data_IF_372915853426
#
_entry.id   IF_372915853426
#
_cell.length_a   1.000
_cell.length_b   1.000
_cell.length_c   1.000
_cell.angle_alpha   90.00
_cell.angle_beta   90.00
_cell.angle_gamma   90.00
#
_symmetry.space_group_name_H-M   'P 1'
#
loop_
_entity.id
_entity.type
_entity.pdbx_description
1 polymer ?
#
# COMPACT_ATOMS: atom_id res chain seq x y z
N UNK A 1 12.05 -47.12 -20.88
CA UNK A 1 12.46 -46.17 -21.20
C UNK A 1 11.16 -45.17 -21.48
N UNK A 2 10.06 -45.82 -22.11
CA UNK A 2 8.63 -44.79 -22.22
C UNK A 2 8.34 -43.77 -20.90
N UNK A 3 7.69 -44.40 -19.85
CA UNK A 3 7.75 -43.68 -18.35
C UNK A 3 8.63 -42.80 -18.03
N UNK A 4 10.19 -43.04 -18.25
CA UNK A 4 10.57 -42.05 -17.80
C UNK A 4 11.20 -40.98 -18.45
N UNK A 5 10.53 -40.43 -19.92
CA UNK A 5 10.28 -39.36 -21.22
C UNK A 5 8.74 -39.33 -20.83
N UNK A 6 7.56 -39.66 -20.55
CA UNK A 6 6.20 -39.05 -20.38
C UNK A 6 6.82 -38.53 -19.24
N UNK A 7 7.47 -38.66 -17.91
CA UNK A 7 7.41 -37.99 -16.35
C UNK A 7 8.00 -36.43 -16.94
N UNK A 8 9.08 -36.87 -17.63
CA UNK A 8 10.24 -35.25 -17.87
C UNK A 8 9.32 -34.57 -18.17
N UNK A 9 8.30 -35.04 -19.88
CA UNK A 9 7.93 -34.25 -20.49
C UNK A 9 6.50 -33.49 -19.66
N UNK A 10 5.99 -34.06 -19.02
CA UNK A 10 5.14 -33.95 -18.57
C UNK A 10 5.98 -32.60 -17.09
N UNK A 11 6.40 -32.84 -16.51
CA UNK A 11 6.95 -31.59 -15.50
C UNK A 11 7.87 -30.55 -16.51
N UNK A 12 8.29 -30.55 -17.60
CA UNK A 12 8.52 -29.63 -18.26
C UNK A 12 7.18 -28.92 -18.86
N UNK A 13 6.42 -29.41 -19.19
CA UNK A 13 4.73 -28.76 -19.42
C UNK A 13 4.13 -28.02 -18.33
N UNK A 14 4.79 -28.85 -17.03
CA UNK A 14 3.80 -27.48 -16.02
C UNK A 14 5.04 -26.42 -15.83
N UNK A 15 6.56 -27.05 -15.90
CA UNK A 15 7.05 -25.28 -16.02
C UNK A 15 6.90 -24.80 -16.57
N UNK A 16 6.67 -24.91 -18.32
CA UNK A 16 6.53 -24.21 -19.10
C UNK A 16 5.12 -22.91 -18.83
N UNK A 17 3.78 -24.16 -18.45
CA UNK A 17 2.64 -23.77 -17.77
C UNK A 17 2.22 -22.19 -16.76
N UNK A 18 3.46 -23.22 -16.11
CA UNK A 18 3.92 -21.82 -15.02
C UNK A 18 4.67 -20.25 -15.64
N UNK A 19 5.26 -20.50 -16.18
CA UNK A 19 6.22 -19.75 -17.47
C UNK A 19 4.87 -18.48 -17.91
N UNK A 20 4.60 -19.17 -18.70
CA UNK A 20 3.14 -18.46 -19.46
C UNK A 20 2.58 -17.66 -18.92
N UNK A 21 1.91 -18.32 -17.72
CA UNK A 21 0.98 -17.28 -16.59
C UNK A 21 1.49 -16.50 -16.21
N UNK A 22 2.89 -16.69 -15.68
CA UNK A 22 3.62 -15.29 -15.04
C UNK A 22 4.17 -14.28 -16.45
N UNK A 23 4.62 -14.78 -17.30
CA UNK A 23 4.50 -13.96 -18.60
C UNK A 23 3.42 -12.59 -19.12
N UNK A 24 2.33 -13.78 -19.21
CA UNK A 24 1.00 -12.97 -19.80
C UNK A 24 0.62 -12.17 -18.83
N UNK A 25 0.58 -12.58 -17.37
CA UNK A 25 0.31 -11.54 -16.51
C UNK A 25 1.94 -10.16 -16.24
N UNK A 26 2.58 -10.66 -16.59
CA UNK A 26 3.52 -9.14 -16.50
C UNK A 26 2.85 -8.37 -17.70
N UNK A 27 2.98 -8.99 -19.15
CA UNK A 27 2.05 -8.21 -20.22
C UNK A 27 1.28 -7.25 -20.05
N UNK A 28 0.45 -7.92 -19.25
CA UNK A 28 -0.98 -7.44 -18.24
C UNK A 28 -0.57 -5.69 -17.98
N UNK A 29 0.17 -6.13 -16.87
CA UNK A 29 0.79 -4.98 -15.58
C UNK A 29 1.51 -4.00 -16.52
N UNK A 30 2.11 -4.49 -17.31
CA UNK A 30 2.96 -3.29 -19.32
C UNK A 30 2.03 -2.64 -19.68
N UNK A 31 0.77 -3.46 -19.87
CA UNK A 31 -0.10 -2.38 -20.81
C UNK A 31 -1.40 -1.64 -19.58
N UNK A 32 -1.63 -2.06 -18.63
CA UNK A 32 -2.17 -1.10 -17.50
C UNK A 32 -0.81 0.16 -17.64
N UNK A 33 0.69 -0.09 -17.21
CA UNK A 33 1.60 0.64 -17.25
C UNK A 33 1.69 2.34 -18.68
N UNK A 34 1.36 1.47 -19.39
CA UNK A 34 1.06 1.78 -21.10
C UNK A 34 -0.10 2.84 -20.92
N UNK A 35 -0.99 2.54 -20.22
CA UNK A 35 -2.17 3.09 -20.06
C UNK A 35 -2.31 3.93 -19.40
N UNK A 36 -1.44 4.08 -18.47
CA UNK A 36 -1.68 4.90 -17.35
C UNK A 36 -0.27 6.36 -17.80
N UNK A 37 0.48 5.95 -18.50
CA UNK A 37 1.92 6.87 -18.74
C UNK A 37 0.62 7.83 -20.05
N UNK A 38 -0.21 7.68 -21.08
CA UNK A 38 -1.10 7.84 -21.83
C UNK A 38 -1.67 9.54 -21.13
N UNK A 39 -1.42 10.64 -21.91
CA UNK A 39 -2.47 11.76 -21.45
C UNK A 39 -3.56 11.57 -21.89
N UNK A 40 -4.47 12.06 -20.62
CA UNK A 40 -5.76 11.69 -20.47
C UNK A 40 -6.19 12.52 -21.71
N UNK A 41 -7.33 11.93 -22.28
CA UNK A 41 -8.17 12.14 -23.21
C UNK A 41 -9.40 13.08 -22.38
N UNK A 42 -10.20 14.25 -22.92
CA UNK A 42 -11.00 15.21 -22.53
C UNK A 42 -12.15 14.20 -22.09
N UNK A 43 -12.37 13.25 -22.78
CA UNK A 43 -13.36 12.10 -22.72
C UNK A 43 -13.38 11.25 -21.37
N UNK A 44 -12.06 10.44 -20.82
CA UNK A 44 -11.58 9.53 -20.11
C UNK A 44 -11.94 9.47 -18.66
N UNK A 45 -12.56 8.95 -17.82
CA UNK A 45 -12.73 8.43 -16.72
C UNK A 45 -11.17 8.91 -15.76
N UNK A 46 -11.27 10.00 -14.75
CA UNK A 46 -10.79 9.96 -13.71
C UNK A 46 -9.86 8.92 -13.20
N UNK A 47 -8.43 9.32 -13.17
CA UNK A 47 -7.58 8.40 -12.78
C UNK A 47 -7.47 7.68 -11.83
N UNK A 48 -8.61 7.93 -10.73
CA UNK A 48 -8.78 6.97 -9.83
C UNK A 48 -10.05 5.76 -9.89
N UNK A 49 -10.99 6.06 -11.20
CA UNK A 49 -11.78 5.14 -11.56
C UNK A 49 -11.31 4.16 -13.12
N UNK A 50 -10.08 4.53 -13.19
CA UNK A 50 -9.44 3.39 -13.84
C UNK A 50 -8.38 2.45 -12.95
N UNK A 51 -7.84 2.95 -12.17
CA UNK A 51 -7.22 2.13 -11.21
C UNK A 51 -7.27 0.84 -10.52
N UNK A 52 -9.42 1.53 -9.95
CA UNK A 52 -9.85 0.18 -9.83
C UNK A 52 -10.53 -0.59 -10.77
N UNK A 53 -10.13 -0.20 -12.01
CA UNK A 53 -10.88 -1.01 -13.25
C UNK A 53 -9.42 -2.06 -13.55
N UNK A 54 -8.40 -1.46 -13.45
CA UNK A 54 -6.93 -2.56 -13.52
C UNK A 54 -7.00 -3.10 -12.27
N UNK A 55 -7.04 -3.11 -11.39
CA UNK A 55 -7.05 -4.08 -9.83
C UNK A 55 -8.44 -5.46 -10.43
N UNK A 56 -9.71 -5.03 -11.08
CA UNK A 56 -9.98 -6.12 -11.09
C UNK A 56 -9.83 -6.63 -12.91
N UNK A 57 -9.57 -6.11 -13.70
CA UNK A 57 -8.90 -6.68 -15.16
C UNK A 57 -7.38 -7.35 -14.37
N UNK A 58 -6.56 -7.11 -13.91
CA UNK A 58 -5.08 -8.23 -13.01
C UNK A 58 -6.29 -8.81 -12.34
N UNK A 59 -7.18 -9.33 -11.60
CA UNK A 59 -7.95 -10.47 -11.20
C UNK A 59 -8.34 -11.63 -11.90
N UNK A 60 -9.16 -10.81 -12.76
CA UNK A 60 -10.06 -11.94 -14.16
C UNK A 60 -9.04 -12.02 -15.13
N UNK A 61 -7.79 -11.36 -15.32
CA UNK A 61 -7.26 -11.58 -16.23
C UNK A 61 -6.26 -13.13 -15.55
N UNK A 62 -5.36 -12.79 -14.32
CA UNK A 62 -4.71 -14.01 -14.01
C UNK A 62 -5.54 -15.33 -13.71
N UNK A 63 -6.94 -15.36 -13.03
CA UNK A 63 -8.03 -16.39 -13.31
C UNK A 63 -7.86 -16.83 -14.63
N UNK A 64 -8.22 -16.00 -15.70
CA UNK A 64 -8.38 -16.56 -17.07
C UNK A 64 -7.03 -17.64 -17.49
N UNK A 65 -5.98 -17.02 -17.17
CA UNK A 65 -4.90 -17.35 -17.09
C UNK A 65 -4.11 -18.62 -16.57
N UNK A 66 -5.30 -19.11 -15.50
CA UNK A 66 -4.67 -20.54 -14.91
C UNK A 66 -5.25 -21.08 -15.05
N UNK A 67 -6.48 -20.80 -15.15
CA UNK A 67 -7.62 -21.61 -15.51
C UNK A 67 -7.20 -22.30 -17.24
N UNK A 68 -7.02 -21.71 -18.02
CA UNK A 68 -6.51 -22.18 -19.13
C UNK A 68 -5.43 -22.79 -19.09
N UNK A 69 -4.45 -22.64 -18.12
CA UNK A 69 -3.15 -23.30 -18.23
C UNK A 69 -3.29 -24.73 -17.76
N UNK A 70 -4.55 -24.54 -16.50
CA UNK A 70 -5.18 -25.91 -15.73
C UNK A 70 -6.25 -27.35 -16.60
N UNK A 71 -6.86 -26.21 -18.01
CA UNK A 71 -7.34 -26.81 -18.88
C UNK A 71 -6.55 -27.54 -19.81
N UNK A 72 -5.40 -26.97 -20.47
CA UNK A 72 -4.51 -27.50 -21.29
C UNK A 72 -3.19 -28.75 -20.41
N UNK A 73 -3.30 -28.59 -19.31
CA UNK A 73 -2.50 -30.02 -18.57
C UNK A 73 -3.73 -31.22 -18.26
N UNK A 74 -4.95 -30.55 -17.96
CA UNK A 74 -5.73 -31.63 -17.86
C UNK A 74 -6.25 -33.03 -18.94
N UNK A 75 -5.24 -32.53 -20.30
CA UNK A 75 -5.04 -33.04 -21.38
C UNK A 75 -4.77 -34.21 -21.26
N UNK A 76 -3.36 -34.14 -20.72
CA UNK A 76 -2.53 -35.38 -20.33
C UNK A 76 -3.16 -36.75 -19.21
N UNK A 77 -4.13 -36.48 -19.00
CA UNK A 77 -4.96 -36.96 -18.02
C UNK A 77 -6.23 -37.38 -18.77
N UNK A 78 -6.58 -37.04 -19.85
CA UNK A 78 -7.58 -37.68 -20.91
C UNK A 78 -7.45 -39.03 -20.94
N UNK A 79 -8.57 -40.05 -20.82
CA UNK A 79 -9.23 -41.23 -20.75
C UNK A 79 -8.82 -41.98 -22.73
N UNK A 80 -8.87 -40.97 -23.39
CA UNK A 80 -7.64 -40.97 -24.81
C UNK A 80 -6.63 -41.75 -24.96
N UNK A 81 -5.41 -40.87 -23.86
CA UNK A 81 -4.33 -40.64 -24.26
C UNK A 81 -3.85 -42.31 -22.93
N UNK A 82 -3.77 -43.24 -24.42
CA UNK A 82 -3.53 -44.20 -23.65
C UNK A 82 -1.74 -44.72 -23.84
N UNK A 83 -1.33 -44.29 -22.85
CA UNK A 83 0.17 -44.71 -23.15
C UNK A 83 0.30 -46.35 -22.97
N UNK A 84 0.73 -47.34 -23.98
CA UNK A 84 0.66 -48.53 -23.59
C UNK A 84 1.30 -48.80 -22.62
N UNK A 85 0.97 -50.16 -21.50
CA UNK A 85 1.87 -50.28 -20.48
C UNK A 85 1.62 -49.50 -19.10
N UNK A 86 1.26 -48.60 -19.18
CA UNK A 86 0.53 -47.71 -17.98
C UNK A 86 -0.11 -47.88 -16.89
N UNK A 87 0.17 -48.35 -15.73
CA UNK A 87 -1.09 -47.83 -14.68
C UNK A 87 -1.38 -46.68 -14.40
N UNK A 88 -2.45 -46.27 -15.70
CA UNK A 88 -2.78 -44.18 -15.70
C UNK A 88 -3.39 -43.65 -14.26
N UNK A 89 -3.81 -44.53 -13.47
CA UNK A 89 -4.18 -44.13 -12.23
C UNK A 89 -2.81 -43.31 -11.26
N UNK A 90 -2.13 -44.04 -11.43
CA UNK A 90 -0.69 -43.31 -10.77
C UNK A 90 -0.20 -42.80 -11.26
N UNK A 91 -0.16 -42.47 -12.20
CA UNK A 91 0.57 -41.29 -13.35
C UNK A 91 -0.37 -40.23 -13.10
N UNK A 92 -1.62 -40.30 -13.26
CA UNK A 92 -2.76 -38.84 -13.41
C UNK A 92 -2.22 -38.57 -11.68
N UNK A 93 -2.38 -39.67 -10.81
CA UNK A 93 -2.06 -38.94 -9.31
C UNK A 93 -1.05 -38.09 -9.21
N UNK A 94 0.15 -38.53 -9.09
CA UNK A 94 1.31 -37.95 -9.60
C UNK A 94 1.35 -36.72 -10.02
N UNK A 95 1.28 -36.84 -11.40
CA UNK A 95 1.01 -35.33 -12.28
C UNK A 95 0.04 -34.52 -11.57
N UNK A 96 -1.01 -34.49 -11.10
CA UNK A 96 -2.21 -33.81 -10.56
C UNK A 96 -1.25 -33.44 -9.64
N UNK A 97 -0.50 -33.78 -8.53
CA UNK A 97 0.18 -33.04 -7.77
C UNK A 97 1.45 -32.18 -8.40
N UNK A 98 1.98 -32.34 -8.81
CA UNK A 98 2.87 -31.59 -9.74
C UNK A 98 2.05 -30.80 -10.59
N UNK A 99 1.23 -30.61 -11.08
CA UNK A 99 0.04 -29.30 -11.55
C UNK A 99 0.28 -28.39 -10.20
N UNK A 100 -0.68 -29.08 -8.96
CA UNK A 100 -1.05 -28.28 -7.81
C UNK A 100 -0.13 -27.47 -7.53
N UNK A 101 1.60 -28.56 -7.01
CA UNK A 101 2.53 -27.51 -6.60
C UNK A 101 3.05 -26.62 -7.74
N UNK A 102 3.34 -27.51 -8.95
CA UNK A 102 3.93 -26.82 -10.15
C UNK A 102 3.72 -25.32 -10.71
N UNK A 103 2.34 -25.29 -10.97
CA UNK A 103 1.76 -24.31 -11.60
C UNK A 103 0.90 -23.62 -10.59
N UNK A 104 -0.08 -24.19 -9.91
CA UNK A 104 -1.25 -23.57 -8.93
C UNK A 104 -0.09 -22.36 -8.11
N UNK A 105 0.41 -23.55 -6.84
CA UNK A 105 1.53 -22.82 -5.65
C UNK A 105 2.72 -21.99 -6.53
N UNK A 106 3.11 -22.95 -7.48
CA UNK A 106 4.47 -21.81 -8.58
C UNK A 106 3.90 -20.77 -8.80
N UNK A 107 2.94 -20.34 -9.28
CA UNK A 107 2.30 -18.88 -9.80
C UNK A 107 2.02 -17.66 -8.78
N UNK A 108 1.73 -18.90 -7.49
CA UNK A 108 1.63 -17.53 -6.90
C UNK A 108 2.33 -17.06 -5.70
N UNK A 109 3.82 -18.48 -5.94
CA UNK A 109 5.48 -17.71 -5.28
C UNK A 109 5.66 -16.72 -6.57
N UNK A 110 5.70 -17.04 -7.27
CA UNK A 110 6.16 -15.58 -8.64
C UNK A 110 5.36 -14.74 -8.23
N UNK A 111 3.97 -14.85 -7.98
CA UNK A 111 3.80 -13.32 -7.68
C UNK A 111 4.19 -13.05 -6.20
N UNK A 112 4.35 -13.21 -5.52
CA UNK A 112 5.16 -12.83 -4.49
C UNK A 112 6.06 -12.09 -4.45
N UNK A 113 7.34 -12.53 -5.49
CA UNK A 113 8.28 -12.29 -5.73
C UNK A 113 8.57 -11.11 -6.88
N UNK A 114 6.99 -10.50 -7.68
CA UNK A 114 7.17 -9.42 -8.22
C UNK A 114 7.23 -8.35 -7.33
N UNK A 115 6.53 -8.49 -6.25
CA UNK A 115 6.34 -7.52 -4.92
C UNK A 115 8.27 -6.86 -4.69
N UNK A 116 8.81 -8.12 -4.94
CA UNK A 116 10.55 -7.99 -4.48
C UNK A 116 11.24 -7.36 -5.42
N UNK A 117 11.27 -7.92 -6.81
CA UNK A 117 11.50 -7.68 -7.85
C UNK A 117 11.29 -6.60 -8.59
N UNK A 118 11.86 -5.54 -9.57
CA UNK A 118 11.34 -4.28 -9.90
C UNK A 118 10.46 -4.84 -11.24
N UNK A 119 9.17 -4.14 -11.01
CA UNK A 119 8.44 -4.84 -12.11
C UNK A 119 8.39 -4.37 -13.57
N UNK A 120 10.02 -3.51 -13.76
CA UNK A 120 10.40 -3.15 -15.37
C UNK A 120 11.82 -3.01 -14.76
N UNK A 121 12.23 -3.71 -15.90
CA UNK A 121 13.88 -3.66 -15.61
C UNK A 121 14.48 -2.64 -15.87
N UNK A 122 13.61 -0.93 -16.61
CA UNK A 122 14.10 0.32 -17.09
C UNK A 122 14.34 1.18 -15.90
N UNK A 123 13.27 0.88 -14.98
CA UNK A 123 12.76 2.26 -13.71
C UNK A 123 12.11 1.49 -12.98
N UNK A 124 12.20 2.29 -11.85
CA UNK A 124 11.06 1.78 -10.79
C UNK A 124 9.97 2.31 -11.22
N UNK A 125 8.61 1.22 -11.06
CA UNK A 125 7.69 1.50 -11.30
C UNK A 125 6.96 2.93 -10.57
N UNK A 126 5.90 3.50 -11.43
CA UNK A 126 5.25 4.36 -10.58
C UNK A 126 4.31 3.91 -9.63
N UNK A 127 4.56 4.72 -8.76
CA UNK A 127 3.71 4.43 -7.51
C UNK A 127 1.95 3.78 -7.50
N UNK A 128 1.69 4.84 -8.16
CA UNK A 128 0.01 3.75 -8.46
C UNK A 128 -0.17 2.19 -9.15
N UNK A 129 0.98 1.99 -9.56
CA UNK A 129 0.65 0.78 -10.48
C UNK A 129 1.38 -0.39 -8.68
N UNK A 130 2.20 -0.28 -8.11
CA UNK A 130 2.82 -0.61 -6.95
C UNK A 130 1.18 -0.89 -5.96
N UNK A 131 0.26 -0.04 -6.11
CA UNK A 131 -1.06 0.05 -5.65
C UNK A 131 -1.54 -0.98 -6.15
N UNK A 132 -1.92 -0.71 -7.20
CA UNK A 132 -2.73 -1.49 -8.22
C UNK A 132 -2.49 -2.85 -7.62
N UNK A 133 -1.02 -3.05 -7.97
CA UNK A 133 -0.63 -4.77 -7.64
C UNK A 133 -0.79 -5.40 -6.09
N UNK A 134 -0.67 -4.47 -5.71
CA UNK A 134 -0.86 -5.00 -4.37
C UNK A 134 -2.36 -4.95 -3.93
N UNK A 135 -3.24 -4.06 -4.41
CA UNK A 135 -4.84 -4.32 -4.28
C UNK A 135 -5.19 -5.49 -5.00
N UNK A 136 -4.51 -5.94 -5.87
CA UNK A 136 -5.40 -7.43 -7.02
C UNK A 136 -4.72 -8.18 -6.19
N UNK A 137 -3.59 -8.58 -5.23
CA UNK A 137 -2.93 -9.42 -4.83
C UNK A 137 -3.82 -9.20 -3.16
N UNK A 138 -3.88 -8.43 -2.73
CA UNK A 138 -4.64 -8.48 -1.28
C UNK A 138 -5.93 -9.18 -1.58
N UNK A 139 -6.95 -8.41 -2.89
CA UNK A 139 -8.02 -9.49 -3.03
C UNK A 139 -8.18 -10.36 -3.39
N UNK A 140 -6.95 -11.24 -4.15
CA UNK A 140 -6.32 -12.32 -4.52
C UNK A 140 -6.92 -13.28 -3.54
N UNK A 141 -6.50 -13.09 -1.89
CA UNK A 141 -5.81 -14.16 -1.24
C UNK A 141 -7.60 -14.15 -0.88
N UNK A 142 -8.66 -13.88 -0.97
CA UNK A 142 -9.81 -13.66 -0.21
C UNK A 142 -10.51 -15.09 -1.12
N UNK A 143 -11.78 -14.82 -2.36
CA UNK A 143 -12.33 -16.05 -2.44
C UNK A 143 -11.61 -16.67 -3.82
N UNK A 144 -10.67 -15.68 -4.60
CA UNK A 144 -9.94 -16.31 -5.70
C UNK A 144 -8.62 -17.03 -5.86
N UNK A 145 -7.76 -17.01 -4.72
CA UNK A 145 -7.20 -18.19 -3.89
C UNK A 145 -7.69 -19.58 -3.56
N UNK A 146 -9.21 -19.42 -3.11
CA UNK A 146 -9.37 -20.64 -2.84
C UNK A 146 -10.03 -21.32 -3.74
N UNK A 147 -10.81 -20.31 -4.43
CA UNK A 147 -11.27 -21.44 -5.98
C UNK A 147 -10.39 -21.93 -6.91
N UNK A 148 -9.24 -21.42 -7.04
CA UNK A 148 -8.41 -21.84 -8.07
C UNK A 148 -7.39 -23.14 -7.43
N UNK A 149 -8.02 -23.32 -6.48
CA UNK A 149 -6.75 -24.35 -5.56
C UNK A 149 -7.71 -25.38 -5.70
N UNK A 150 -9.14 -25.07 -4.98
CA UNK A 150 -10.15 -25.75 -4.96
C UNK A 150 -10.36 -26.50 -6.24
N UNK A 151 -10.72 -25.73 -7.31
CA UNK A 151 -10.46 -25.85 -9.11
C UNK A 151 -9.49 -27.16 -9.33
N UNK A 152 -8.15 -26.82 -9.04
CA UNK A 152 -7.02 -27.68 -9.43
C UNK A 152 -7.43 -28.79 -8.93
N UNK A 153 -7.51 -28.78 -7.61
CA UNK A 153 -7.96 -30.28 -6.68
C UNK A 153 -8.99 -31.10 -6.79
N UNK A 154 -10.02 -30.72 -7.75
CA UNK A 154 -11.09 -31.49 -8.31
C UNK A 154 -10.86 -31.83 -9.60
N UNK A 155 -10.40 -31.23 -10.56
CA UNK A 155 -9.99 -31.26 -11.99
C UNK A 155 -9.06 -32.68 -11.42
N UNK A 156 -8.08 -32.55 -11.35
CA UNK A 156 -6.94 -33.33 -10.99
C UNK A 156 -7.12 -34.42 -9.81
N UNK A 157 -8.38 -34.90 -9.60
CA UNK A 157 -9.20 -35.57 -8.15
C UNK A 157 -7.89 -35.96 -7.19
N UNK A 158 -7.67 -34.88 -6.70
CA UNK A 158 -6.47 -35.17 -5.40
C UNK A 158 -7.55 -34.98 -4.07
N UNK A 159 -8.64 -34.78 -4.14
CA UNK A 159 -9.36 -35.02 -2.91
C UNK A 159 -9.18 -36.51 -2.76
N UNK A 160 -9.36 -37.16 -1.85
CA UNK A 160 -9.58 -38.61 -1.21
C UNK A 160 -7.97 -39.19 -1.65
N UNK A 161 -6.65 -39.08 -1.98
CA UNK A 161 -5.93 -39.91 -1.84
C UNK A 161 -5.06 -40.01 -0.52
N UNK A 162 -5.22 -40.16 0.36
CA UNK A 162 -4.83 -40.31 1.35
C UNK A 162 -3.21 -41.23 1.51
N UNK A 163 -2.44 -41.49 0.77
CA UNK A 163 -1.40 -42.60 0.44
C UNK A 163 -0.54 -41.66 1.14
N UNK A 164 0.17 -42.80 2.16
CA UNK A 164 0.68 -42.32 3.02
C UNK A 164 2.40 -41.75 2.42
N UNK A 165 2.47 -42.08 1.65
CA UNK A 165 4.34 -41.75 0.77
C UNK A 165 4.14 -40.70 -0.19
N UNK A 166 2.49 -40.20 -0.58
CA UNK A 166 2.35 -38.43 -1.35
C UNK A 166 3.48 -37.45 -1.08
N UNK A 167 3.59 -37.35 -2.02
CA UNK A 167 3.79 -35.73 -1.39
C UNK A 167 2.98 -34.64 -1.11
N UNK A 168 3.10 -34.40 0.09
CA UNK A 168 2.16 -33.08 1.49
C UNK A 168 1.85 -32.16 0.45
N UNK A 169 0.54 -32.00 0.20
CA UNK A 169 0.33 -30.60 -0.77
C UNK A 169 0.59 -29.32 0.16
N UNK A 170 0.82 -28.67 -0.54
CA UNK A 170 1.27 -26.86 0.40
C UNK A 170 -0.05 -26.94 1.00
N UNK A 171 -0.13 -26.25 1.69
CA UNK A 171 -1.84 -25.72 2.86
C UNK A 171 -2.05 -24.38 2.37
N UNK A 172 -3.52 -24.13 2.23
CA UNK A 172 -4.21 -23.15 1.82
C UNK A 172 -3.51 -21.98 2.27
N UNK A 173 -3.83 -21.85 3.60
CA UNK A 173 -3.49 -20.73 4.79
C UNK A 173 -2.00 -20.35 4.34
N UNK A 174 -1.23 -21.45 4.45
CA UNK A 174 0.21 -20.88 3.81
C UNK A 174 0.54 -20.09 3.03
N UNK A 175 0.13 -20.52 1.73
CA UNK A 175 -0.04 -20.07 0.88
C UNK A 175 -0.64 -18.60 0.61
N UNK A 176 -1.74 -18.65 1.06
CA UNK A 176 -2.51 -17.01 1.45
C UNK A 176 -1.80 -16.24 2.26
N UNK A 177 -1.34 -16.68 3.23
CA UNK A 177 -0.29 -15.98 4.43
C UNK A 177 1.06 -15.21 3.47
N UNK A 178 1.78 -16.00 2.64
CA UNK A 178 2.84 -15.68 1.97
C UNK A 178 2.45 -14.64 0.63
N UNK A 179 1.36 -14.86 0.17
CA UNK A 179 0.97 -13.54 -1.06
C UNK A 179 0.04 -12.65 -0.10
N UNK A 180 -0.43 -12.35 1.14
CA UNK A 180 -0.84 -11.50 2.08
C UNK A 180 0.71 -10.61 2.11
N UNK A 181 1.81 -11.33 2.73
CA UNK A 181 2.86 -10.69 3.01
C UNK A 181 3.93 -10.01 1.64
N UNK A 182 3.69 -10.57 0.62
CA UNK A 182 3.71 -10.07 -0.80
C UNK A 182 3.03 -8.73 -0.84
N UNK A 183 1.88 -8.42 -0.54
CA UNK A 183 0.48 -7.18 -1.28
C UNK A 183 1.24 -6.39 -0.13
N UNK A 184 1.71 -6.59 1.15
CA UNK A 184 2.15 -5.85 2.44
C UNK A 184 3.11 -5.12 2.06
N UNK A 185 4.21 -5.63 1.28
CA UNK A 185 5.68 -5.37 0.91
C UNK A 185 5.18 -4.42 -0.24
N UNK A 186 4.56 -4.71 -1.03
CA UNK A 186 4.06 -3.75 -2.23
C UNK A 186 3.46 -2.66 -1.91
N UNK A 187 2.56 -2.34 -0.71
CA UNK A 187 1.81 -1.45 -0.39
C UNK A 187 2.59 -0.69 0.79
N UNK A 188 3.63 -1.02 1.40
CA UNK A 188 5.22 -0.58 1.98
C UNK A 188 5.49 0.32 0.92
N UNK A 189 6.05 -0.19 -0.28
CA UNK A 189 7.28 0.65 -1.52
C UNK A 189 6.30 1.67 -1.87
N UNK A 190 4.40 1.42 -2.12
CA UNK A 190 4.03 2.74 -2.45
C UNK A 190 3.69 4.03 -1.66
N UNK A 191 3.56 3.27 0.24
CA UNK A 191 3.71 4.26 1.05
C UNK A 191 5.31 5.02 1.23
N UNK A 192 5.76 3.96 1.02
CA UNK A 192 7.95 4.88 1.25
C UNK A 192 7.92 6.01 -0.06
N UNK A 193 7.73 5.47 -1.34
CA UNK A 193 7.43 6.39 -2.67
C UNK A 193 6.89 7.66 -2.67
N UNK A 194 5.51 7.66 -1.93
CA UNK A 194 4.58 8.46 -1.84
C UNK A 194 4.73 9.57 -0.54
N UNK A 195 5.60 9.17 0.45
CA UNK A 195 5.99 9.42 1.70
C UNK A 195 7.26 10.20 1.31
N UNK A 196 8.24 9.89 0.27
CA UNK A 196 9.47 10.47 -0.36
C UNK A 196 8.75 11.66 -1.61
N UNK A 197 8.36 11.71 -2.26
CA UNK A 197 7.70 12.93 -2.62
C UNK A 197 7.57 13.82 -1.88
N UNK A 198 6.40 13.95 -0.96
CA UNK A 198 5.96 14.89 -0.31
C UNK A 198 7.05 15.12 0.59
N UNK A 199 7.47 14.53 1.12
CA UNK A 199 8.88 14.89 2.26
C UNK A 199 9.49 15.77 1.49
N UNK A 200 10.28 15.54 -0.21
CA UNK A 200 10.76 16.25 -0.90
C UNK A 200 10.40 17.94 -1.19
N UNK A 201 9.24 17.98 -1.20
CA UNK A 201 8.17 19.06 -1.31
C UNK A 201 8.32 20.00 -0.38
N UNK A 202 8.17 19.20 1.22
CA UNK A 202 8.42 20.01 2.31
C UNK A 202 9.61 20.56 2.52
N UNK A 203 10.69 19.51 2.53
CA UNK A 203 12.18 20.08 2.77
C UNK A 203 12.59 20.92 1.48
N UNK A 204 12.67 20.96 0.58
CA UNK A 204 12.65 21.80 -0.62
C UNK A 204 11.97 23.75 0.00
N UNK A 205 10.56 23.19 0.27
CA UNK A 205 10.05 24.32 0.57
C UNK A 205 11.06 25.00 2.19
N UNK A 206 11.61 24.12 2.94
CA UNK A 206 12.20 24.66 3.74
C UNK A 206 13.71 25.48 3.56
N UNK A 207 14.25 24.53 2.71
CA UNK A 207 15.90 24.74 2.51
C UNK A 207 16.14 25.97 1.68
N UNK A 208 14.52 26.44 1.01
CA UNK A 208 14.80 27.19 -0.69
C UNK A 208 14.84 28.96 0.13
N UNK A 209 14.55 29.05 1.21
CA UNK A 209 13.93 30.05 2.13
C UNK A 209 14.90 30.33 3.04
N UNK A 210 15.45 32.07 2.60
CA UNK A 210 16.02 32.53 3.84
C UNK A 210 15.29 32.83 5.08
N UNK A 211 15.29 31.73 6.22
CA UNK A 211 14.76 32.34 7.64
C UNK A 211 15.08 33.19 8.39
N UNK A 212 16.52 33.72 7.99
CA UNK A 212 16.37 34.76 9.15
C UNK A 212 16.06 36.11 8.48
N UNK A 213 15.92 36.33 7.15
CA UNK A 213 15.45 37.80 6.56
C UNK A 213 13.97 37.67 6.35
N UNK A 214 13.63 36.72 6.40
CA UNK A 214 11.72 36.68 6.67
C UNK A 214 10.75 37.88 6.59
N UNK A 215 10.12 38.32 5.84
CA UNK A 215 9.05 39.41 6.48
C UNK A 215 7.96 38.91 7.19
N UNK A 216 7.36 39.83 7.86
CA UNK A 216 6.06 38.83 8.76
C UNK A 216 4.77 38.43 8.37
N UNK A 217 4.62 37.28 8.38
CA UNK A 217 3.37 35.99 8.07
C UNK A 217 2.08 36.44 7.90
N UNK A 218 2.03 36.73 6.80
CA UNK A 218 0.50 37.32 6.55
C UNK A 218 -0.68 36.42 5.63
N UNK A 219 -0.11 35.16 5.52
CA UNK A 219 -0.50 33.74 4.98
C UNK A 219 0.30 32.85 5.25
N UNK A 220 -0.52 31.70 5.39
CA UNK A 220 -0.08 30.04 5.66
C UNK A 220 0.67 29.91 3.61
N UNK A 221 1.90 29.20 3.91
CA UNK A 221 2.86 29.11 2.69
C UNK A 221 2.53 28.01 1.54
N UNK A 222 2.45 28.34 0.59
CA UNK A 222 1.42 27.72 -0.94
C UNK A 222 2.15 25.89 -0.71
N UNK A 223 3.38 25.84 -0.32
CA UNK A 223 4.16 24.55 0.31
C UNK A 223 3.05 23.50 0.86
N UNK A 224 2.45 24.14 1.92
CA UNK A 224 1.74 23.64 2.88
C UNK A 224 0.07 23.45 2.31
N UNK A 225 -0.20 24.44 1.94
CA UNK A 225 -1.34 23.63 1.00
C UNK A 225 -1.49 23.07 -0.17
N UNK A 226 -0.65 23.58 -1.15
CA UNK A 226 0.18 21.65 -1.75
C UNK A 226 0.23 20.62 -1.00
N UNK A 227 0.63 20.42 0.04
CA UNK A 227 0.86 19.32 0.76
C UNK A 227 -0.43 18.28 1.27
N UNK A 228 -1.18 19.23 1.55
CA UNK A 228 -2.32 18.95 2.33
C UNK A 228 -3.38 18.60 0.48
N UNK A 229 -3.28 19.16 -0.56
CA UNK A 229 -3.84 19.33 -1.69
C UNK A 229 -3.55 17.14 -1.99
N UNK A 230 -2.21 17.47 -2.02
CA UNK A 230 -1.98 16.59 -2.43
C UNK A 230 -2.09 15.01 -1.29
N UNK A 231 -2.15 15.13 -0.19
CA UNK A 231 -2.81 14.28 0.79
C UNK A 231 -4.74 14.02 0.03
N UNK A 232 -5.55 14.67 -0.29
CA UNK A 232 -6.34 14.95 -0.37
C UNK A 232 -6.55 14.18 -1.80
N UNK A 233 -5.62 14.00 -2.55
CA UNK A 233 -5.65 13.39 -4.36
C UNK A 233 -5.46 12.17 -3.72
N UNK A 234 -4.71 11.71 -2.26
CA UNK A 234 -3.89 10.42 -2.40
C UNK A 234 -5.30 10.07 -1.82
N UNK A 235 -5.89 10.60 -0.71
CA UNK A 235 -7.08 9.54 0.08
C UNK A 235 -8.26 9.37 -0.79
N UNK A 236 -8.76 10.33 -1.59
CA UNK A 236 -9.47 9.93 -2.77
C UNK A 236 -9.38 8.92 -3.54
N UNK A 237 -7.80 8.56 -4.52
CA UNK A 237 -7.22 7.43 -4.73
C UNK A 237 -7.77 6.33 -3.91
N UNK A 238 -7.34 6.23 -2.31
CA UNK A 238 -6.86 5.27 -1.62
C UNK A 238 -8.50 4.66 -1.70
N UNK A 239 -9.54 5.86 -1.41
CA UNK A 239 -11.54 5.09 -0.75
C UNK A 239 -11.81 4.40 -2.58
N UNK A 240 -11.56 5.11 -3.80
CA UNK A 240 -11.99 4.38 -4.91
C UNK A 240 -11.18 2.97 -5.10
N UNK A 241 -10.13 2.98 -4.40
CA UNK A 241 -8.81 1.51 -4.76
C UNK A 241 -9.56 0.34 -3.90
N UNK A 242 -9.42 1.01 -2.44
CA UNK A 242 -10.02 -0.19 -1.22
C UNK A 242 -11.49 0.04 -1.24
N UNK A 243 -11.98 0.92 -0.99
CA UNK A 243 -12.88 0.76 -0.46
C UNK A 243 -14.64 -0.18 -1.46
N UNK A 244 -14.08 -0.24 -2.56
CA UNK A 244 -14.65 -0.64 -3.97
C UNK A 244 -15.48 -1.88 -3.40
N UNK A 245 -14.71 -2.69 -2.55
CA UNK A 245 -14.92 -4.13 -1.58
C UNK A 245 -15.80 -3.96 -0.81
N UNK A 246 -15.73 -2.72 -0.06
CA UNK A 246 -16.39 -2.94 1.46
C UNK A 246 -17.52 -2.49 1.17
N UNK A 247 -18.28 -1.67 -0.55
CA UNK A 247 -19.63 -0.86 -0.79
C UNK A 247 -20.06 -2.42 -1.22
N UNK A 248 -19.41 -3.64 -1.40
CA UNK A 248 -20.41 -4.94 -1.73
C UNK A 248 -20.58 -5.67 -0.71
N UNK A 249 -20.36 -5.32 0.46
CA UNK A 249 -20.44 -6.11 2.08
C UNK A 249 -21.38 -5.54 2.62
N UNK A 250 -21.78 -4.25 2.43
CA UNK A 250 -22.69 -3.53 3.27
C UNK A 250 -24.48 -3.13 2.51
N UNK A 251 -24.48 -4.22 2.48
CA UNK A 251 -25.98 -4.49 1.63
C UNK A 251 -26.82 -5.29 2.87
N UNK A 252 -26.41 -4.95 4.22
CA UNK A 252 -27.66 -5.39 5.04
C UNK A 252 -28.02 -3.99 5.72
N UNK A 253 -29.19 -3.90 5.74
CA UNK A 253 -29.70 -2.96 6.64
C UNK A 253 -29.75 -2.96 7.96
N UNK A 254 -28.89 -3.13 9.01
CA UNK A 254 -28.96 -2.67 10.13
C UNK A 254 -27.30 -2.15 10.63
N UNK A 255 -27.02 -0.92 10.59
CA UNK A 255 -26.66 -0.24 11.53
C UNK A 255 -25.95 1.13 11.71
N UNK A 256 -27.30 2.04 11.41
CA UNK A 256 -27.24 2.73 11.25
C UNK A 256 -27.29 3.97 12.78
N UNK A 257 -26.67 3.18 13.64
CA UNK A 257 -27.27 4.30 15.09
C UNK A 257 -25.59 4.03 16.08
N UNK A 258 -24.47 4.65 15.76
CA UNK A 258 -23.50 4.94 16.64
C UNK A 258 -22.37 5.41 16.04
N UNK A 259 -22.38 6.43 15.99
CA UNK A 259 -20.87 7.25 16.06
C UNK A 259 -21.59 9.22 15.78
N UNK A 260 -22.29 9.21 16.62
CA UNK A 260 -22.36 10.86 16.69
C UNK A 260 -22.15 11.22 18.39
N UNK A 261 -20.98 11.22 18.89
CA UNK A 261 -20.66 12.10 19.99
C UNK A 261 -19.72 12.57 19.84
N UNK A 262 -19.79 13.82 19.05
CA UNK A 262 -18.60 14.82 19.25
C UNK A 262 -18.80 15.71 20.66
N UNK A 263 -17.80 14.85 21.30
CA UNK A 263 -17.38 15.88 22.74
C UNK A 263 -16.37 17.39 21.94
N UNK A 264 -16.77 18.13 22.01
CA UNK A 264 -16.00 19.36 22.05
C UNK A 264 -15.15 19.47 22.80
N UNK A 265 -14.28 19.54 23.09
CA UNK A 265 -13.05 19.65 23.97
C UNK A 265 -12.51 21.24 23.95
N UNK A 266 -13.27 21.64 24.82
CA UNK A 266 -12.34 22.57 24.88
C UNK A 266 -10.56 22.56 24.67
N UNK A 267 -9.94 23.23 24.30
CA UNK A 267 -8.72 23.51 24.07
C UNK A 267 -8.23 25.04 24.88
N UNK A 268 -8.21 24.47 26.26
CA UNK A 268 -7.47 25.34 27.00
C UNK A 268 -6.13 25.03 27.19
N UNK A 269 -5.04 25.66 26.31
CA UNK A 269 -3.73 25.13 26.49
C UNK A 269 -3.38 26.24 27.20
N UNK A 270 -3.20 26.02 28.46
CA UNK A 270 -2.13 26.91 29.68
C UNK A 270 -0.82 26.66 28.98
N UNK A 271 0.05 27.22 28.40
CA UNK A 271 1.21 27.23 28.34
C UNK A 271 2.05 27.46 30.22
N UNK A 272 2.19 26.77 30.51
CA UNK A 272 2.74 26.39 31.82
C UNK A 272 4.27 26.08 31.56
N UNK A 273 5.46 26.89 32.03
CA UNK A 273 6.51 26.85 31.82
C UNK A 273 7.84 26.23 32.96
N UNK A 274 6.80 24.98 33.77
CA UNK A 274 7.14 24.26 34.30
C UNK A 274 7.41 22.96 34.08
N UNK A 275 8.15 22.27 33.26
CA UNK A 275 8.73 21.12 32.78
C UNK A 275 9.13 21.05 32.24
N UNK A 276 10.76 21.20 31.09
CA UNK A 276 11.35 20.60 30.32
C UNK A 276 11.96 19.29 30.57
N UNK A 277 11.61 18.87 32.13
CA UNK A 277 12.08 17.52 32.57
C UNK A 277 11.09 16.61 32.38
N UNK A 278 9.80 17.14 32.55
CA UNK A 278 8.97 15.72 32.50
C UNK A 278 8.11 15.71 30.98
N UNK A 279 8.49 16.83 30.24
CA UNK A 279 8.36 16.51 28.50
C UNK A 279 9.32 15.25 27.78
N UNK A 280 11.00 15.79 28.99
CA UNK A 280 12.11 15.25 28.02
C UNK A 280 11.39 13.48 28.38
N UNK A 281 11.24 13.35 29.62
CA UNK A 281 10.56 12.15 30.61
C UNK A 281 9.60 11.28 29.41
N UNK A 282 8.15 11.89 29.14
CA UNK A 282 7.50 12.06 28.40
C UNK A 282 7.96 11.11 26.87
N UNK A 283 8.83 12.00 26.02
CA UNK A 283 9.52 11.49 24.73
C UNK A 283 10.42 10.49 24.86
N UNK A 284 10.88 9.97 26.41
CA UNK A 284 11.91 8.90 26.59
C UNK A 284 11.01 7.69 26.61
N UNK A 285 9.78 7.81 27.19
CA UNK A 285 9.00 6.74 27.81
C UNK A 285 8.17 6.26 26.48
N UNK A 286 7.24 7.33 25.69
CA UNK A 286 6.92 7.12 24.77
C UNK A 286 7.82 6.92 23.16
N UNK A 287 8.40 5.70 22.81
CA UNK A 287 8.45 5.00 22.01
C UNK A 287 7.84 5.45 20.86
N UNK A 288 7.78 6.76 20.35
CA UNK A 288 6.71 6.98 18.99
C UNK A 288 7.25 6.22 17.92
N UNK A 289 6.55 5.17 17.40
CA UNK A 289 6.74 4.29 16.66
C UNK A 289 6.44 4.55 15.34
N UNK A 290 6.93 5.42 14.67
CA UNK A 290 6.93 5.73 13.35
C UNK A 290 7.32 4.82 12.29
N UNK A 291 7.36 3.31 12.62
CA UNK A 291 7.57 2.38 11.75
C UNK A 291 5.81 1.09 12.28
N UNK A 292 5.15 1.33 12.36
CA UNK A 292 3.64 1.08 12.57
C UNK A 292 3.94 0.23 11.05
N UNK A 293 3.18 -1.63 11.48
CA UNK A 293 2.90 -2.14 10.44
C UNK A 293 1.60 -1.08 9.81
N UNK A 294 1.94 -1.20 8.28
CA UNK A 294 0.89 -0.59 7.33
C UNK A 294 -0.05 -1.25 6.86
N UNK A 295 -1.41 -1.61 7.14
CA UNK A 295 -2.52 -2.20 6.78
C UNK A 295 -3.34 -2.12 5.81
N UNK A 296 -4.37 -2.81 5.10
CA UNK A 296 -4.63 -2.53 3.82
C UNK A 296 -6.10 -1.50 4.07
N UNK A 297 -5.87 -0.24 4.83
CA UNK A 297 -7.17 0.23 4.54
C UNK A 297 -6.64 1.46 4.79
N UNK A 298 -7.71 2.64 4.47
CA UNK A 298 -6.70 4.36 4.04
C UNK A 298 -6.08 4.71 4.60
N UNK A 299 -7.14 5.08 6.24
CA UNK A 299 -6.07 5.53 7.74
C UNK A 299 -5.04 5.17 7.63
N UNK A 300 -4.15 3.85 7.64
CA UNK A 300 -3.26 3.05 7.78
C UNK A 300 -2.48 3.69 6.89
N UNK A 301 -2.32 3.98 6.03
CA UNK A 301 -1.58 4.23 4.58
C UNK A 301 -1.42 5.36 5.36
N UNK A 302 -2.61 6.24 4.56
CA UNK A 302 -2.07 8.03 4.93
C UNK A 302 -1.67 8.53 6.12
N UNK A 303 -1.78 7.84 7.41
CA UNK A 303 -1.19 7.65 9.04
C UNK A 303 0.57 7.46 8.85
N UNK A 304 0.83 6.75 7.92
CA UNK A 304 1.96 6.04 7.65
C UNK A 304 2.69 7.60 6.68
N UNK A 305 2.07 7.59 5.70
CA UNK A 305 2.52 8.95 4.76
C UNK A 305 2.71 10.43 5.24
N UNK A 306 1.69 10.40 6.45
CA UNK A 306 2.29 12.14 7.58
C UNK A 306 2.84 12.05 8.25
N UNK A 307 3.17 10.81 9.17
CA UNK A 307 4.05 10.42 10.09
C UNK A 307 5.56 10.77 9.35
N UNK A 308 5.77 10.17 8.08
CA UNK A 308 7.22 9.98 7.78
C UNK A 308 7.40 11.64 7.10
N UNK A 309 6.34 12.17 6.62
CA UNK A 309 6.07 13.87 5.66
C UNK A 309 6.91 14.91 7.41
N UNK A 310 5.59 14.76 8.27
CA UNK A 310 5.84 15.26 9.82
C UNK A 310 7.75 14.99 10.03
N UNK A 311 7.99 13.83 9.84
CA UNK A 311 9.77 13.86 10.43
C UNK A 311 10.06 14.49 9.78
N UNK A 312 10.74 14.36 8.42
CA UNK A 312 11.14 15.16 6.92
C UNK A 312 10.78 16.10 7.86
N UNK A 313 9.94 17.03 7.94
CA UNK A 313 10.12 18.54 8.10
C UNK A 313 10.58 18.67 9.14
N UNK A 314 10.15 18.11 10.60
CA UNK A 314 11.17 18.49 11.94
C UNK A 314 12.86 18.06 11.29
N UNK A 315 13.22 17.21 10.54
CA UNK A 315 14.76 17.48 10.61
C UNK A 315 15.63 18.34 9.55
N UNK A 316 14.45 18.55 8.48
CA UNK A 316 15.01 20.14 7.58
C UNK A 316 14.66 21.24 8.71
N UNK A 317 13.55 21.29 9.77
CA UNK A 317 14.08 22.42 10.25
C UNK A 317 14.91 22.87 11.50
N UNK A 318 14.97 21.93 11.90
CA UNK A 318 16.90 21.23 13.02
C UNK A 318 18.03 21.89 12.42
N UNK A 319 17.97 21.77 11.19
CA UNK A 319 19.32 21.99 9.88
C UNK A 319 19.02 23.60 10.08
N UNK A 320 17.74 24.56 10.20
CA UNK A 320 17.76 25.98 9.48
C UNK A 320 18.41 26.66 10.73
N UNK A 321 18.19 28.04 10.88
CA UNK A 321 18.24 29.00 11.70
C UNK A 321 17.56 30.29 11.62
N UNK A 322 16.85 30.59 12.71
CA UNK A 322 15.46 31.35 12.32
C UNK A 322 15.56 32.85 12.69
N UNK A 323 15.23 33.93 11.90
CA UNK A 323 14.89 34.76 12.67
C UNK A 323 13.36 35.19 13.31
N UNK A 324 13.24 36.28 13.71
CA UNK A 324 11.91 35.87 14.77
C UNK A 324 10.52 35.88 13.83
N UNK A 325 10.03 36.74 12.76
CA UNK A 325 9.27 36.53 11.40
C UNK A 325 9.33 34.83 11.30
N UNK A 326 10.86 34.25 11.12
CA UNK A 326 10.89 32.71 10.09
C UNK A 326 10.09 31.81 11.11
N UNK A 327 10.41 32.02 12.50
CA UNK A 327 9.63 31.51 13.30
C UNK A 327 8.31 31.41 13.64
N UNK A 328 7.98 32.64 13.80
CA UNK A 328 6.24 33.07 13.21
C UNK A 328 5.53 32.49 12.38
N UNK A 329 6.25 32.33 11.45
CA UNK A 329 5.73 31.53 9.59
C UNK A 329 5.93 30.38 10.10
N UNK A 330 6.43 29.67 10.92
CA UNK A 330 6.67 28.34 10.90
C UNK A 330 5.51 27.80 12.23
N UNK A 331 4.83 28.72 12.60
CA UNK A 331 4.04 28.78 13.98
C UNK A 331 2.71 28.38 13.04
N UNK A 332 2.59 29.50 11.96
CA UNK A 332 1.34 28.98 11.31
C UNK A 332 1.28 28.54 10.66
N UNK A 333 2.44 27.74 9.94
CA UNK A 333 1.97 26.41 9.18
C UNK A 333 2.17 25.22 9.85
N UNK A 334 2.41 25.44 10.86
CA UNK A 334 2.41 24.06 11.61
C UNK A 334 0.72 24.29 12.16
N UNK A 335 0.28 25.23 12.69
CA UNK A 335 -1.29 25.58 13.20
C UNK A 335 -1.94 25.02 12.06
N UNK A 336 -1.60 25.44 10.65
CA UNK A 336 -1.96 24.85 9.75
C UNK A 336 -2.41 23.41 9.43
N UNK A 337 -1.08 22.96 9.67
CA UNK A 337 -0.85 21.62 9.24
C UNK A 337 -1.81 20.83 10.50
N UNK A 338 -2.09 21.48 11.57
CA UNK A 338 -2.47 20.62 12.71
C UNK A 338 -4.33 20.34 12.71
N UNK A 339 -4.81 21.84 11.89
CA UNK A 339 -6.03 21.54 11.54
C UNK A 339 -6.45 20.58 10.65
N UNK A 340 -5.61 20.39 9.57
CA UNK A 340 -6.24 19.67 7.93
C UNK A 340 -5.74 18.14 8.23
N UNK A 341 -4.33 17.98 9.15
CA UNK A 341 -4.37 16.38 8.76
C UNK A 341 -5.06 15.69 9.78
N UNK A 342 -5.61 15.98 10.99
CA UNK A 342 -6.51 15.05 11.75
C UNK A 342 -7.55 14.28 11.24
N UNK A 343 -7.66 14.72 9.52
CA UNK A 343 -8.65 13.65 9.01
C UNK A 343 -8.32 12.44 8.39
N UNK A 344 -6.94 13.06 8.72
CA UNK A 344 -5.92 11.61 7.64
C UNK A 344 -5.29 10.41 8.61
N UNK A 345 -5.50 10.90 9.99
CA UNK A 345 -4.34 10.01 10.65
C UNK A 345 -5.53 9.67 12.09
N UNK A 346 -4.88 8.14 12.03
CA UNK A 346 -5.73 7.39 12.87
C UNK A 346 -5.56 8.11 14.44
N UNK A 347 -4.01 8.25 14.79
CA UNK A 347 -3.49 8.66 16.08
C UNK A 347 -3.73 10.42 16.51
N UNK A 348 -4.36 10.94 16.65
CA UNK A 348 -4.18 12.64 16.64
C UNK A 348 -3.06 12.84 17.24
N UNK A 349 -2.73 12.02 18.39
CA UNK A 349 -1.87 12.40 19.54
C UNK A 349 -0.33 12.37 18.76
N UNK A 350 0.02 11.67 18.00
CA UNK A 350 1.07 11.37 17.78
C UNK A 350 1.77 13.03 16.50
N UNK A 351 0.11 13.30 16.13
CA UNK A 351 0.58 14.28 14.56
C UNK A 351 0.67 15.08 15.74
N UNK A 352 0.12 15.92 16.53
CA UNK A 352 0.16 16.64 17.39
C UNK A 352 1.36 16.97 18.09
N UNK A 353 1.82 16.11 18.73
CA UNK A 353 3.39 15.92 19.67
C UNK A 353 4.50 16.18 18.74
N UNK A 354 4.33 15.54 17.08
CA UNK A 354 5.11 15.84 16.31
C UNK A 354 5.42 17.64 15.74
N UNK A 355 4.06 17.87 15.59
CA UNK A 355 4.21 19.36 15.04
C UNK A 355 4.50 20.13 16.35
N UNK A 356 4.40 19.81 17.52
CA UNK A 356 4.49 20.51 18.75
C UNK A 356 6.54 20.99 18.63
N UNK A 357 6.76 19.51 18.76
CA UNK A 357 8.30 19.18 18.38
C UNK A 357 8.88 20.07 17.80
N UNK A 358 7.99 20.01 16.21
CA UNK A 358 9.01 21.02 15.04
C UNK A 358 8.89 22.54 15.49
N UNK A 359 7.70 22.67 16.12
CA UNK A 359 7.22 24.26 16.99
C UNK A 359 8.63 24.35 18.02
N UNK A 360 8.45 23.54 18.57
CA UNK A 360 9.96 23.91 19.76
C UNK A 360 11.27 23.73 19.69
N UNK A 361 11.57 23.27 18.30
CA UNK A 361 13.14 22.78 17.15
C UNK A 361 13.29 24.40 16.86
N UNK A 362 12.05 24.74 16.49
CA UNK A 362 12.62 26.33 15.71
C UNK A 362 12.84 27.74 16.81
N UNK A 363 11.60 27.42 18.11
CA UNK A 363 11.94 28.13 19.20
C UNK A 363 13.81 28.40 19.50
N UNK A 364 14.03 26.71 19.71
CA UNK A 364 15.17 26.44 20.28
C UNK A 364 16.50 27.32 18.95
N UNK A 365 16.01 27.45 17.73
CA UNK A 365 17.46 27.60 16.59
C UNK A 365 17.15 29.29 16.19
N UNK A 366 15.72 29.97 16.92
CA UNK A 366 15.51 31.08 17.00
C UNK A 366 16.63 31.98 17.19
N UNK A 367 17.04 33.06 16.71
CA UNK A 367 17.70 34.28 17.22
C UNK A 367 17.04 35.17 18.45
N UNK A 368 15.79 35.19 17.91
CA UNK A 368 15.09 36.16 18.46
C UNK A 368 13.56 35.35 18.55
N UNK A 369 13.80 34.54 20.03
CA UNK A 369 12.12 33.64 20.07
C UNK A 369 11.23 34.17 20.54
N UNK A 370 10.35 34.86 19.74
CA UNK A 370 9.28 35.68 20.45
C UNK A 370 8.00 34.34 18.88
N UNK A 371 7.49 34.03 19.89
CA UNK A 371 6.02 33.40 19.51
C UNK A 371 4.73 34.23 19.26
N UNK A 372 4.26 34.49 18.09
CA UNK A 372 3.10 35.13 17.60
C UNK A 372 1.65 34.57 18.50
N UNK A 373 0.80 35.42 19.06
CA UNK A 373 -0.15 35.22 19.84
C UNK A 373 -1.36 34.53 18.92
N UNK A 374 -1.98 33.81 19.80
CA UNK A 374 -2.62 32.26 19.40
C UNK A 374 -3.76 33.29 18.21
N UNK A 375 -4.63 34.00 18.69
CA UNK A 375 -5.44 34.96 17.81
C UNK A 375 -5.50 35.04 16.72
N UNK A 376 -3.71 35.82 16.82
CA UNK A 376 -3.25 36.24 15.14
C UNK A 376 -2.82 35.33 14.45
N UNK A 377 -2.42 34.11 14.80
CA UNK A 377 -2.29 32.68 14.11
C UNK A 377 -3.56 32.09 13.12
N UNK A 378 -4.47 32.01 14.47
CA UNK A 378 -5.99 31.24 13.59
C UNK A 378 -6.70 32.66 12.74
N UNK A 379 -6.34 34.00 12.49
CA UNK A 379 -6.77 34.68 11.76
C UNK A 379 -5.92 34.65 10.94
N UNK A 380 -4.90 34.51 10.92
CA UNK A 380 -4.05 34.17 9.06
C UNK A 380 -4.52 32.72 8.89
N UNK A 381 -4.66 31.47 9.33
CA UNK A 381 -5.10 30.83 8.85
C UNK A 381 -6.51 31.07 8.57
N UNK A 382 -7.59 31.28 9.19
CA UNK A 382 -8.79 31.42 8.67
C UNK A 382 -9.35 31.93 7.47
N UNK A 383 -7.94 33.09 6.65
CA UNK A 383 -8.25 33.37 6.21
C UNK A 383 -7.20 32.79 4.39
N UNK A 384 -6.92 31.49 4.82
CA UNK A 384 -5.88 31.18 3.78
C UNK A 384 -7.11 29.53 3.24
#
# INVERSE_FOLDING_TARGET
MGLSIVIQVSKHQVKLSRKNVIAALRKTIEEVLKELESPPSALEPKEEQKASQFVAKLEQSFLVYVKTALANLLLFTASDVTFSGFETTQFAAGFGIDVHEGVVIGCLEDLCELGKSPLSEAKSPPPLVMLIVAQFMFNLQGKSLAYIIDLCQEQFRLVGHRDRKSKKLTKTESITLKVQQGAEVLLKKYVDARAMELSQLIVNGVESRDWLSCGEPRAVRSVMKRFVEHLENIDLLLKTIMDSDIAKKERTPESVRASSSARSRNLHNTYDTGSISSTLERMWTEKIEFFEKVHFNCGSVLSAIVKICLKSFLESVRLQTFGRFGLEQIQVDCYFLQQQLWKYVSDEATVTSVIDEIVSSVVHRSVQPKIMEPSAVKEICDRA
#
